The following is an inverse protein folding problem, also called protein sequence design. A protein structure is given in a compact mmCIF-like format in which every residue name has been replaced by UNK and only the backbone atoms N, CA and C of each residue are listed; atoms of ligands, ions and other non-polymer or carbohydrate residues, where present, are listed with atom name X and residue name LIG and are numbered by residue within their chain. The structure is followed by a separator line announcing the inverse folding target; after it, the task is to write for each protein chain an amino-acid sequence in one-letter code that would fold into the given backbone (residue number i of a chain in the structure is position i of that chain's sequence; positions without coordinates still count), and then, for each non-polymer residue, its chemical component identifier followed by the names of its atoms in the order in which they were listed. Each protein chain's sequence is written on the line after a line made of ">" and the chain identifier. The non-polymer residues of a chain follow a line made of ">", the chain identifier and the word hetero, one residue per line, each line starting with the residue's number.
data_IF_635824972281
#
_entry.id   IF_635824972281
#
_cell.length_a   1.000
_cell.length_b   1.000
_cell.length_c   1.000
_cell.angle_alpha   90.00
_cell.angle_beta   90.00
_cell.angle_gamma   90.00
#
_symmetry.space_group_name_H-M   'P 1'
#
loop_
_entity.id
_entity.type
_entity.pdbx_description
1 polymer ?
#
# COMPACT_ATOMS: atom_id res chain seq x y z
N UNK A 1 14.49 19.08 -22.63
CA UNK A 1 13.59 17.81 -23.46
C UNK A 1 12.81 16.67 -22.12
N UNK A 2 11.70 17.15 -21.26
CA UNK A 2 11.51 16.34 -20.28
C UNK A 2 10.31 15.83 -21.03
N UNK A 3 11.21 14.65 -21.40
CA UNK A 3 10.26 13.48 -21.57
C UNK A 3 8.98 12.93 -20.67
N UNK A 4 7.77 13.32 -21.83
CA UNK A 4 6.67 13.28 -21.19
C UNK A 4 6.13 11.53 -20.80
N UNK A 5 6.71 11.03 -19.32
CA UNK A 5 5.99 9.64 -19.19
C UNK A 5 4.67 9.50 -19.41
N UNK A 6 4.31 8.43 -20.41
CA UNK A 6 3.20 8.34 -20.92
C UNK A 6 2.71 7.75 -20.15
N UNK A 7 1.24 8.79 -19.25
CA UNK A 7 -0.11 8.20 -18.84
C UNK A 7 -1.03 7.21 -19.85
N UNK A 8 -0.44 6.11 -19.82
CA UNK A 8 -1.51 4.87 -20.10
C UNK A 8 -1.58 4.38 -18.71
N UNK A 9 -2.58 4.64 -18.29
CA UNK A 9 -3.37 4.52 -16.79
C UNK A 9 -3.32 3.10 -16.93
N UNK A 10 -2.79 1.96 -16.63
CA UNK A 10 -3.29 0.48 -16.66
C UNK A 10 -3.69 0.56 -15.11
N UNK A 11 -5.20 0.99 -14.90
CA UNK A 11 -5.51 1.39 -13.58
C UNK A 11 -5.84 -0.28 -13.33
N UNK A 12 -5.73 -1.02 -12.69
CA UNK A 12 -6.39 -2.24 -12.25
C UNK A 12 -7.26 -1.41 -10.85
N UNK A 13 -8.49 -2.18 -10.74
CA UNK A 13 -9.65 -1.81 -9.37
C UNK A 13 -8.87 -1.48 -7.99
N UNK A 14 -9.45 -0.90 -7.70
CA UNK A 14 -8.78 -0.64 -5.95
C UNK A 14 -9.06 -2.02 -5.29
N UNK A 15 -9.78 -2.88 -5.45
CA UNK A 15 -9.70 -4.48 -5.14
C UNK A 15 -8.61 -5.18 -5.78
N UNK A 16 -7.89 -4.90 -6.23
CA UNK A 16 -7.12 -5.70 -7.44
C UNK A 16 -5.36 -5.17 -6.64
N UNK A 17 -5.68 -3.93 -6.07
CA UNK A 17 -4.67 -3.40 -5.60
C UNK A 17 -4.44 -3.56 -4.47
N UNK A 18 -5.79 -4.03 -3.64
CA UNK A 18 -5.75 -4.18 -2.17
C UNK A 18 -5.02 -6.20 -2.35
N UNK A 19 -5.13 -6.89 -3.13
CA UNK A 19 -4.83 -8.38 -3.53
C UNK A 19 -3.36 -8.12 -3.93
N UNK A 20 -2.72 -7.10 -4.70
CA UNK A 20 -1.32 -6.75 -4.83
C UNK A 20 -0.55 -6.55 -3.82
N UNK A 21 -1.52 -5.45 -2.39
CA UNK A 21 -0.54 -5.33 -1.18
C UNK A 21 -0.67 -6.20 -0.75
N UNK A 22 -1.68 -7.10 -0.42
CA UNK A 22 -1.91 -8.86 0.54
C UNK A 22 -0.48 -9.87 0.01
N UNK A 23 -0.48 -9.42 -1.05
CA UNK A 23 0.61 -10.52 -1.52
C UNK A 23 2.28 -9.86 -1.25
N UNK A 24 2.24 -8.83 -1.44
CA UNK A 24 3.82 -7.97 -0.84
C UNK A 24 3.85 -8.23 0.33
N UNK A 25 2.66 -7.92 1.35
CA UNK A 25 3.11 -7.86 2.49
C UNK A 25 3.55 -9.66 3.35
N UNK A 26 2.52 -10.42 3.11
CA UNK A 26 2.83 -11.73 3.22
C UNK A 26 3.79 -12.44 2.29
N UNK A 27 4.27 -11.71 1.54
CA UNK A 27 6.07 -12.46 0.63
C UNK A 27 6.97 -11.85 1.85
N UNK A 28 6.92 -10.39 2.02
CA UNK A 28 7.67 -9.90 3.05
C UNK A 28 8.02 -10.80 4.39
N UNK A 29 6.57 -11.77 4.85
CA UNK A 29 6.57 -12.56 6.19
C UNK A 29 7.00 -13.81 6.34
N UNK A 30 6.82 -14.11 5.19
CA UNK A 30 6.87 -15.57 4.55
C UNK A 30 7.32 -16.57 3.80
N UNK A 31 8.16 -15.34 2.87
CA UNK A 31 9.17 -15.28 1.73
C UNK A 31 8.36 -16.08 0.25
N UNK A 32 7.50 -17.20 0.40
CA UNK A 32 6.71 -18.17 -0.22
C UNK A 32 5.18 -17.84 0.25
N UNK A 33 4.39 -17.63 -0.93
CA UNK A 33 3.04 -16.90 -1.18
C UNK A 33 2.42 -17.95 -1.66
N UNK A 34 1.12 -18.42 -1.01
CA UNK A 34 0.30 -19.68 -1.95
C UNK A 34 -0.68 -18.89 -2.10
N UNK A 35 -1.74 -19.36 -3.05
CA UNK A 35 -3.45 -19.02 -3.53
C UNK A 35 -3.95 -19.37 -1.24
N UNK A 36 -3.86 -20.23 -0.79
CA UNK A 36 -4.52 -20.45 0.64
C UNK A 36 -3.74 -19.35 1.64
N UNK A 37 -3.17 -18.98 1.42
CA UNK A 37 -2.17 -17.60 2.18
C UNK A 37 -2.76 -16.81 1.85
N UNK A 38 -3.57 -16.21 0.72
CA UNK A 38 -4.17 -14.93 0.02
C UNK A 38 -5.54 -14.81 0.88
N UNK A 39 -6.48 -16.07 0.52
CA UNK A 39 -7.61 -16.63 0.76
C UNK A 39 -7.80 -16.54 2.22
N UNK A 40 -7.17 -16.88 2.91
CA UNK A 40 -7.00 -17.06 4.40
C UNK A 40 -7.10 -15.43 4.71
N UNK A 41 -5.85 -15.03 4.37
CA UNK A 41 -5.74 -13.52 4.91
C UNK A 41 -6.83 -12.22 4.55
N UNK A 42 -7.85 -12.71 3.37
CA UNK A 42 -8.29 -11.98 2.56
C UNK A 42 -9.98 -11.49 2.85
N UNK A 43 -10.09 -13.09 3.61
CA UNK A 43 -11.53 -13.95 4.32
C UNK A 43 -12.02 -14.12 2.81
N UNK A 44 -11.89 -14.66 1.50
CA UNK A 44 -12.17 -15.27 0.37
C UNK A 44 -11.87 -16.58 -0.16
N UNK A 45 -12.90 -16.71 -0.93
CA UNK A 45 -12.65 -18.04 -1.93
C UNK A 45 -11.50 -18.51 -2.62
N UNK A 46 -11.06 -19.25 -2.92
CA UNK A 46 -9.71 -19.35 -3.42
C UNK A 46 -9.71 -19.28 -5.24
N UNK A 47 -11.27 -19.60 -5.90
CA UNK A 47 -11.54 -18.72 -7.13
C UNK A 47 -11.41 -17.61 -7.22
N UNK A 48 -12.08 -16.74 -5.93
CA UNK A 48 -11.78 -15.02 -6.00
C UNK A 48 -10.31 -15.05 -6.20
N UNK A 49 -9.31 -15.49 -5.33
CA UNK A 49 -7.58 -14.80 -5.32
C UNK A 49 -7.31 -15.02 -6.82
N UNK A 50 -7.71 -16.87 -7.19
CA UNK A 50 -6.88 -16.96 -8.62
C UNK A 50 -7.53 -15.98 -9.86
N UNK A 51 -9.09 -15.59 -9.59
CA UNK A 51 -9.25 -14.48 -10.68
C UNK A 51 -8.71 -13.41 -10.51
N UNK A 52 -8.50 -12.42 -8.96
CA UNK A 52 -7.11 -11.43 -9.34
C UNK A 52 -5.91 -11.68 -9.74
N UNK A 53 -5.25 -12.81 -9.08
CA UNK A 53 -4.22 -13.45 -9.72
C UNK A 53 -3.72 -13.21 -11.52
N UNK A 54 -4.99 -13.55 -11.80
CA UNK A 54 -5.00 -13.71 -13.16
C UNK A 54 -5.27 -12.14 -13.95
N UNK A 55 -5.62 -11.32 -13.07
CA UNK A 55 -5.73 -9.58 -13.33
C UNK A 55 -4.49 -9.26 -13.35
N UNK A 56 -4.07 -9.22 -12.06
CA UNK A 56 -2.37 -8.98 -11.89
C UNK A 56 -1.14 -9.31 -12.59
N UNK A 57 -1.50 -10.54 -13.36
CA UNK A 57 -0.43 -11.42 -14.02
C UNK A 57 -0.80 -10.70 -15.56
N UNK A 58 -1.82 -10.63 -15.97
CA UNK A 58 -2.19 -9.58 -17.22
C UNK A 58 -1.91 -8.18 -17.76
N UNK A 59 -1.34 -7.77 -16.17
CA UNK A 59 -0.92 -6.73 -16.28
C UNK A 59 0.80 -6.84 -15.64
N UNK A 60 1.49 -7.50 -15.73
CA UNK A 60 2.44 -7.93 -15.75
C UNK A 60 2.94 -7.37 -14.24
N UNK A 61 2.35 -6.97 -12.84
CA UNK A 61 2.46 -6.63 -11.71
C UNK A 61 3.17 -8.22 -10.98
N UNK A 62 2.61 -8.95 -10.96
CA UNK A 62 2.81 -10.62 -10.75
C UNK A 62 3.54 -11.51 -11.84
N UNK A 63 4.46 -12.59 -11.74
CA UNK A 63 4.21 -13.64 -12.44
C UNK A 63 3.93 -14.83 -11.88
N UNK A 64 2.47 -15.37 -12.01
CA UNK A 64 1.63 -16.46 -11.88
C UNK A 64 1.06 -17.64 -12.97
N UNK A 65 1.74 -18.68 -12.39
CA UNK A 65 1.21 -20.40 -12.89
C UNK A 65 0.32 -21.08 -12.37
N UNK A 66 -0.77 -21.34 -13.01
CA UNK A 66 -1.34 -22.16 -12.37
C UNK A 66 -0.76 -22.95 -11.29
N UNK A 67 -1.02 -23.57 -10.23
CA UNK A 67 0.27 -24.40 -9.36
C UNK A 67 1.76 -24.17 -9.39
N UNK A 68 1.99 -22.87 -9.45
CA UNK A 68 2.84 -22.27 -9.61
C UNK A 68 3.20 -21.10 -8.01
N UNK A 69 4.80 -21.07 -8.39
CA UNK A 69 4.78 -19.72 -7.26
C UNK A 69 4.37 -18.54 -7.59
N UNK A 70 3.99 -17.28 -6.77
CA UNK A 70 3.56 -16.35 -7.02
C UNK A 70 4.80 -15.45 -6.94
N UNK A 71 5.26 -14.71 -7.79
CA UNK A 71 6.23 -13.76 -7.93
C UNK A 71 5.87 -12.67 -7.79
N UNK A 72 6.13 -11.19 -7.51
CA UNK A 72 6.03 -10.10 -7.49
C UNK A 72 6.98 -9.67 -8.38
N UNK A 73 6.80 -8.71 -9.74
CA UNK A 73 7.38 -8.04 -10.19
C UNK A 73 8.22 -6.82 -9.75
N UNK A 74 8.94 -5.99 -10.24
CA UNK A 74 9.42 -4.78 -9.72
C UNK A 74 8.03 -3.60 -9.47
N UNK A 75 7.02 -3.60 -11.25
CA UNK A 75 6.12 -2.79 -11.33
C UNK A 75 5.07 -2.73 -10.09
N UNK A 76 5.05 -4.37 -10.21
CA UNK A 76 4.44 -4.81 -8.70
C UNK A 76 4.72 -4.53 -7.13
N UNK A 77 5.64 -4.90 -7.03
CA UNK A 77 6.12 -3.96 -6.00
C UNK A 77 6.57 -2.29 -5.33
N UNK A 78 6.49 -1.57 -6.64
CA UNK A 78 6.32 -0.43 -6.54
C UNK A 78 5.41 0.31 -6.44
N UNK A 79 4.68 -0.31 -7.02
CA UNK A 79 2.64 -0.42 -6.49
C UNK A 79 2.20 -0.67 -4.90
N UNK A 80 2.55 -1.90 -5.05
CA UNK A 80 2.48 -2.47 -3.65
C UNK A 80 2.72 -1.46 -2.86
N UNK A 81 4.13 -0.84 -2.92
CA UNK A 81 4.54 -0.50 -1.63
C UNK A 81 3.69 1.22 -1.55
N UNK A 82 3.30 2.03 -2.93
CA UNK A 82 2.80 2.31 -3.38
C UNK A 82 1.03 2.99 -2.32
N UNK A 83 0.51 1.92 -2.40
CA UNK A 83 -0.83 1.43 -2.31
C UNK A 83 -0.88 1.23 -0.38
N UNK A 84 0.79 0.87 -0.15
CA UNK A 84 0.63 0.79 1.60
C UNK A 84 0.95 2.34 2.35
N UNK A 85 1.66 3.26 1.13
CA UNK A 85 1.96 4.41 1.69
C UNK A 85 0.97 5.08 1.83
N UNK A 86 -0.20 4.90 1.10
CA UNK A 86 -1.39 5.85 1.06
C UNK A 86 -2.31 5.33 2.27
N UNK A 87 -2.18 3.79 2.40
CA UNK A 87 -2.81 3.66 3.57
C UNK A 87 -2.26 4.09 4.94
N UNK A 88 -1.00 4.33 5.17
CA UNK A 88 -0.37 5.05 6.36
C UNK A 88 -0.57 6.13 6.59
N UNK A 89 -0.03 6.97 5.31
CA UNK A 89 -0.68 8.27 5.44
C UNK A 89 -2.23 8.89 6.25
N UNK A 90 -3.12 8.24 5.77
CA UNK A 90 -4.47 7.85 6.18
C UNK A 90 -4.93 7.47 8.05
N UNK A 91 -4.01 6.32 8.13
CA UNK A 91 -4.23 5.80 10.00
C UNK A 91 -3.03 6.75 10.39
N UNK A 92 -1.77 7.29 9.73
CA UNK A 92 -1.38 8.81 10.34
C UNK A 92 -1.89 9.86 11.01
N UNK A 93 -3.08 9.84 10.14
CA UNK A 93 -3.26 11.36 10.08
C UNK A 93 -4.65 10.84 10.76
N UNK A 94 -5.36 10.10 11.16
CA UNK A 94 -6.48 10.12 12.14
C UNK A 94 -6.03 9.74 13.29
N UNK A 95 -5.21 8.49 13.18
CA UNK A 95 -4.25 8.10 14.61
C UNK A 95 -3.75 8.90 14.95
N UNK A 96 -2.38 9.89 15.09
CA UNK A 96 -1.50 10.46 15.48
C UNK A 96 -2.04 11.95 15.68
N UNK A 97 -2.34 12.43 14.20
CA UNK A 97 -2.75 13.92 14.28
C UNK A 97 -4.46 14.36 15.08
N UNK A 98 -5.27 13.88 14.66
CA UNK A 98 -6.64 13.70 15.02
C UNK A 98 -6.93 13.06 16.19
N UNK A 99 -6.20 11.95 17.10
CA UNK A 99 -6.26 11.24 18.11
C UNK A 99 -7.71 9.93 17.94
N UNK A 100 -8.11 9.83 16.90
CA UNK A 100 -8.65 8.47 17.06
C UNK A 100 -7.80 7.16 17.32
N UNK A 101 -8.14 6.25 17.99
CA UNK A 101 -7.85 5.22 18.93
C UNK A 101 -7.56 4.33 17.53
N UNK A 102 -6.83 3.69 17.80
CA UNK A 102 -6.12 2.21 16.85
C UNK A 102 -6.63 1.36 15.89
N UNK A 103 -7.78 0.88 16.83
CA UNK A 103 -8.52 0.17 15.77
C UNK A 103 -9.30 0.57 15.10
N UNK A 104 -10.13 1.63 15.43
CA UNK A 104 -10.98 2.69 14.07
C UNK A 104 -10.07 3.53 13.47
N UNK A 105 -9.02 3.71 13.22
CA UNK A 105 -7.73 5.16 13.19
C UNK A 105 -7.49 3.39 11.85
N UNK A 106 -7.24 1.95 12.21
CA UNK A 106 -7.28 1.13 11.03
C UNK A 106 -8.22 0.90 10.25
N UNK A 107 -9.44 0.54 10.51
CA UNK A 107 -10.15 0.64 10.17
C UNK A 107 -11.59 1.73 8.67
N UNK A 108 -11.07 2.61 9.84
CA UNK A 108 -11.86 3.78 8.77
C UNK A 108 -10.55 4.66 7.88
N UNK A 109 -9.14 4.23 8.01
CA UNK A 109 -8.30 4.33 7.00
C UNK A 109 -8.20 3.36 5.86
N UNK A 110 -8.62 2.47 6.16
CA UNK A 110 -9.04 1.76 4.56
C UNK A 110 -9.85 1.71 4.19
N UNK A 111 -11.27 2.30 4.80
CA UNK A 111 -11.77 2.64 4.34
C UNK A 111 -12.30 3.90 3.46
N UNK A 112 -11.49 4.62 4.21
CA UNK A 112 -11.18 5.76 3.46
C UNK A 112 -10.62 5.98 2.21
N UNK A 113 -9.34 4.81 2.20
CA UNK A 113 -8.18 5.04 1.18
C UNK A 113 -9.12 4.17 -0.48
N UNK A 114 -10.26 3.62 -0.27
CA UNK A 114 -11.37 3.12 -0.97
C UNK A 114 -11.71 4.20 -1.76
N UNK A 115 -12.10 5.11 -1.37
CA UNK A 115 -12.94 6.28 -1.84
C UNK A 115 -12.00 7.96 -1.80
N UNK A 116 -10.92 7.77 -1.65
CA UNK A 116 -10.13 9.13 -1.42
C UNK A 116 -9.32 9.37 -2.60
N UNK A 117 -9.94 10.57 -3.28
CA UNK A 117 -8.59 11.08 -4.78
C UNK A 117 -6.98 11.12 -4.29
N UNK A 118 -6.02 10.92 -5.27
CA UNK A 118 -4.97 10.91 -4.69
C UNK A 118 -4.67 12.89 -4.45
N UNK A 119 -5.43 13.82 -4.64
CA UNK A 119 -4.92 14.97 -4.86
C UNK A 119 -4.92 15.51 -3.57
N UNK A 120 -6.25 15.07 -2.81
CA UNK A 120 -7.04 14.73 -1.44
C UNK A 120 -5.99 14.15 -0.37
N UNK A 121 -5.52 13.01 -1.19
CA UNK A 121 -4.75 12.34 0.18
C UNK A 121 -2.79 12.76 -0.09
N UNK A 122 -2.91 13.59 -0.91
CA UNK A 122 -1.32 14.28 -1.51
C UNK A 122 -1.86 15.75 -0.15
N UNK A 123 -2.86 16.44 0.02
CA UNK A 123 -2.71 17.49 0.84
C UNK A 123 -2.94 16.85 2.66
N UNK A 124 -3.78 15.80 2.57
CA UNK A 124 -3.09 15.00 3.90
C UNK A 124 -1.75 14.54 4.49
N UNK A 125 -0.85 14.64 3.74
CA UNK A 125 0.52 14.00 3.30
C UNK A 125 1.01 14.97 3.32
N UNK A 126 0.98 16.45 2.88
CA UNK A 126 1.60 17.55 2.96
C UNK A 126 1.30 18.02 4.74
N UNK A 127 -0.07 18.09 4.85
CA UNK A 127 -0.61 18.61 6.08
C UNK A 127 0.17 17.69 7.50
N UNK A 128 0.09 16.35 7.20
CA UNK A 128 1.06 15.70 8.27
C UNK A 128 2.27 16.21 8.42
N UNK A 129 2.83 16.39 7.08
CA UNK A 129 4.48 16.58 7.42
C UNK A 129 4.79 17.82 7.79
N UNK A 130 3.58 18.98 8.12
CA UNK A 130 3.91 20.03 8.76
C UNK A 130 3.78 20.12 10.05
N UNK A 131 2.51 19.31 10.42
CA UNK A 131 2.21 19.37 11.89
C UNK A 131 2.57 18.19 12.85
N UNK A 132 3.56 17.19 12.54
CA UNK A 132 4.69 16.64 12.85
C UNK A 132 5.81 16.55 12.71
N UNK A 133 6.05 17.99 12.29
CA UNK A 133 7.64 18.34 12.11
C UNK A 133 8.53 17.72 11.59
N UNK A 134 8.09 16.85 10.43
CA UNK A 134 8.70 15.98 9.91
C UNK A 134 10.08 16.63 9.30
N UNK A 135 9.82 17.68 8.60
CA UNK A 135 10.88 18.30 7.98
C UNK A 135 12.21 19.09 8.67
N UNK A 136 12.13 19.09 10.08
CA UNK A 136 12.93 18.91 10.97
C UNK A 136 13.84 17.96 11.19
N UNK A 137 13.39 16.98 10.89
CA UNK A 137 14.38 15.64 10.98
C UNK A 137 15.15 15.14 9.85
N UNK A 138 15.37 16.08 8.86
CA UNK A 138 17.12 16.16 7.86
C UNK A 138 16.65 14.40 7.33
N UNK A 139 15.63 14.08 7.54
CA UNK A 139 15.40 13.03 6.43
C UNK A 139 14.83 13.34 5.44
N UNK A 140 15.34 12.66 4.13
CA UNK A 140 14.85 12.90 2.94
C UNK A 140 13.69 12.10 2.57
N UNK A 141 12.93 12.03 3.45
CA UNK A 141 12.12 10.80 3.42
C UNK A 141 10.79 11.60 2.89
N UNK A 142 10.31 10.66 1.54
CA UNK A 142 9.27 10.57 0.67
C UNK A 142 7.81 10.16 1.39
N UNK A 143 7.30 10.54 1.99
CA UNK A 143 5.41 9.81 2.51
C UNK A 143 5.06 8.69 1.97
N UNK A 144 5.45 9.10 0.36
CA UNK A 144 4.71 8.44 -0.55
C UNK A 144 5.32 7.36 -1.48
N UNK A 145 7.07 6.83 -1.25
CA UNK A 145 8.28 5.82 -1.98
C UNK A 145 8.39 4.49 -0.52
N UNK A 146 8.42 5.41 0.30
CA UNK A 146 8.96 4.41 1.64
C UNK A 146 8.11 4.83 3.19
N UNK A 147 8.06 4.00 3.91
CA UNK A 147 7.10 3.65 5.06
C UNK A 147 8.01 3.96 5.95
N UNK A 148 8.44 5.24 6.24
CA UNK A 148 9.80 5.60 7.39
C UNK A 148 9.05 5.39 8.89
N UNK A 149 8.47 4.05 8.89
CA UNK A 149 8.06 3.33 10.33
C UNK A 149 9.69 3.62 10.86
N UNK A 150 10.86 3.30 10.47
CA UNK A 150 12.34 3.30 11.18
C UNK A 150 12.41 4.70 11.97
N UNK A 151 12.57 6.06 10.99
CA UNK A 151 12.26 7.17 11.35
C UNK A 151 11.66 7.76 12.42
N UNK A 152 10.14 7.27 12.16
CA UNK A 152 9.46 7.42 13.53
C UNK A 152 9.59 6.59 14.73
N UNK A 153 9.61 5.05 14.31
CA UNK A 153 10.01 5.25 15.45
C UNK A 153 11.21 4.64 16.28
N UNK A 154 12.59 5.27 15.39
CA UNK A 154 13.84 5.85 16.44
C UNK A 154 13.87 7.51 16.87
N UNK A 155 12.44 7.93 16.98
CA UNK A 155 12.17 9.32 17.50
C UNK A 155 11.10 9.48 18.57
N UNK A 156 10.90 8.08 18.89
CA UNK A 156 9.69 7.85 19.64
C UNK A 156 8.17 8.32 19.72
N UNK A 157 7.58 8.58 17.94
CA UNK A 157 6.22 8.75 17.56
C UNK A 157 5.93 7.26 17.05
N UNK A 158 5.22 6.97 17.79
CA UNK A 158 4.26 5.53 18.12
C UNK A 158 3.50 5.44 16.66
N UNK A 159 4.01 4.46 16.02
CA UNK A 159 3.36 4.11 14.93
C UNK A 159 2.29 2.59 15.46
#
# INVERSE_FOLDING_TARGET
>A
MLTEVNKGENMISKTTEEYLKTIYVLMKQKGIVRVTDIAEKMNCSKPSVTKQLNILSKHNLINYETYGHIEITEDGEMLARKVLADYDILYIFLHDVIGVDEENARNEAAKIKSVIDEKTLSKIASYIYEVLELNKLNCNFNIRNESCRACAFKKGIRV
#
